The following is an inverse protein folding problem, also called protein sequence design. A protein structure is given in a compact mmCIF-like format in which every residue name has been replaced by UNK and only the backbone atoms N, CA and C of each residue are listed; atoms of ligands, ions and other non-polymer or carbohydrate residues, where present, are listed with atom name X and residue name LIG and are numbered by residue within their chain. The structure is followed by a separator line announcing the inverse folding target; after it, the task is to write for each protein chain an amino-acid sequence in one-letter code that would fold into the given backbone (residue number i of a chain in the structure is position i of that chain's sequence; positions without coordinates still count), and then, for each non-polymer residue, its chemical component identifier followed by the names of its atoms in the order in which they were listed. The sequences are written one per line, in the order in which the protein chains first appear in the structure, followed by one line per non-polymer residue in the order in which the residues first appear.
data_IF_286481407483
#
_entry.id   IF_286481407483
#
_cell.length_a   1.000
_cell.length_b   1.000
_cell.length_c   1.000
_cell.angle_alpha   90.00
_cell.angle_beta   90.00
_cell.angle_gamma   90.00
#
_symmetry.space_group_name_H-M   'P 1'
#
loop_
_entity.id
_entity.type
_entity.pdbx_description
1 polymer ?
#
# COMPACT_ATOMS: atom_id res chain seq x y z
N UNK A 1 -41.74 6.29 19.37
CA UNK A 1 -42.16 5.89 18.00
C UNK A 1 -40.79 6.78 16.97
N UNK A 2 -40.60 8.36 17.56
CA UNK A 2 -38.90 8.86 17.05
C UNK A 2 -37.61 8.13 17.11
N UNK A 3 -37.77 7.79 18.30
CA UNK A 3 -36.22 6.91 18.98
C UNK A 3 -35.99 6.21 18.14
N UNK A 4 -37.54 4.95 17.58
CA UNK A 4 -37.08 3.88 16.50
C UNK A 4 -37.01 4.16 15.20
N UNK A 5 -37.51 5.53 14.58
CA UNK A 5 -37.32 5.63 13.60
C UNK A 5 -35.93 6.29 13.15
N UNK A 6 -35.48 6.84 14.55
CA UNK A 6 -33.86 7.35 14.41
C UNK A 6 -33.12 6.44 14.28
N UNK A 7 -33.60 5.56 14.97
CA UNK A 7 -32.39 4.11 14.80
C UNK A 7 -32.76 3.89 13.39
N UNK A 8 -33.57 3.31 13.06
CA UNK A 8 -33.96 2.65 11.79
C UNK A 8 -33.22 3.43 10.50
N UNK A 9 -33.38 4.78 10.42
CA UNK A 9 -32.37 5.89 9.34
C UNK A 9 -31.12 5.77 9.89
N UNK A 10 -30.42 5.94 11.04
CA UNK A 10 -28.97 5.42 11.98
C UNK A 10 -28.74 3.98 10.71
N UNK A 11 -29.45 3.59 10.96
CA UNK A 11 -29.05 2.16 10.70
C UNK A 11 -28.85 1.70 9.40
N UNK A 12 -29.92 2.35 8.17
CA UNK A 12 -29.87 2.31 6.99
C UNK A 12 -28.70 3.30 6.54
N UNK A 13 -28.62 4.36 6.96
CA UNK A 13 -27.39 5.00 6.51
C UNK A 13 -26.14 4.35 6.79
N UNK A 14 -25.66 3.80 8.11
CA UNK A 14 -24.67 3.23 8.01
C UNK A 14 -24.60 1.62 7.08
N UNK A 15 -26.15 0.89 7.07
CA UNK A 15 -25.89 -0.50 6.28
C UNK A 15 -24.77 0.09 4.50
N UNK A 16 -25.81 1.30 4.00
CA UNK A 16 -25.16 2.04 2.58
C UNK A 16 -23.86 2.33 2.88
N UNK A 17 -23.35 2.90 4.00
CA UNK A 17 -21.86 2.89 3.74
C UNK A 17 -21.13 1.82 4.18
N UNK A 18 -20.98 0.84 4.91
CA UNK A 18 -20.91 -0.56 4.89
C UNK A 18 -20.91 -1.21 3.57
N UNK A 19 -21.86 -1.87 3.09
CA UNK A 19 -21.92 -1.65 1.36
C UNK A 19 -20.69 -1.20 0.49
N UNK A 20 -20.93 0.75 0.74
CA UNK A 20 -20.30 1.68 -0.08
C UNK A 20 -18.34 1.13 0.04
N UNK A 21 -18.23 0.68 1.49
CA UNK A 21 -16.60 0.13 2.14
C UNK A 21 -16.60 -1.24 1.62
N UNK A 22 -17.32 -1.88 1.76
CA UNK A 22 -17.07 -3.63 0.69
C UNK A 22 -16.94 -3.26 -0.73
N UNK A 23 -17.29 -2.22 -0.78
CA UNK A 23 -17.35 -2.19 -3.24
C UNK A 23 -15.65 -2.05 -2.78
N UNK A 24 -15.25 -0.59 -2.29
CA UNK A 24 -14.18 -0.21 -2.14
C UNK A 24 -13.04 -1.16 -2.26
N UNK A 25 -12.89 -1.79 -0.77
CA UNK A 25 -11.73 -2.96 -0.61
C UNK A 25 -12.01 -3.83 -2.04
N UNK A 26 -12.94 -4.45 -2.53
CA UNK A 26 -13.08 -5.33 -3.15
C UNK A 26 -12.40 -4.96 -4.81
N UNK A 27 -12.86 -3.63 -4.39
CA UNK A 27 -12.10 -2.91 -6.01
C UNK A 27 -10.60 -3.11 -5.76
N UNK A 28 -10.34 -1.78 -4.57
CA UNK A 28 -8.45 -2.76 -3.99
C UNK A 28 -8.05 -3.83 -4.37
N UNK A 29 -8.82 -4.70 -4.00
CA UNK A 29 -8.20 -6.23 -4.01
C UNK A 29 -7.95 -7.08 -5.64
N UNK A 30 -8.97 -6.34 -6.26
CA UNK A 30 -8.98 -7.13 -7.68
C UNK A 30 -7.96 -5.96 -8.56
N UNK A 31 -7.75 -4.48 -8.23
CA UNK A 31 -6.25 -3.67 -8.60
C UNK A 31 -4.82 -4.63 -8.35
N UNK A 32 -4.82 -5.01 -7.04
CA UNK A 32 -4.01 -5.79 -6.74
C UNK A 32 -3.61 -6.90 -7.62
N UNK A 33 -4.61 -7.82 -6.98
CA UNK A 33 -4.44 -9.11 -7.72
C UNK A 33 -3.99 -9.18 -9.55
N UNK A 34 -5.04 -7.99 -10.28
CA UNK A 34 -4.56 -7.67 -11.69
C UNK A 34 -3.41 -7.29 -11.76
N UNK A 35 -2.82 -6.15 -10.81
CA UNK A 35 -1.06 -6.16 -11.14
C UNK A 35 -0.15 -7.44 -10.86
N UNK A 36 -0.32 -7.98 -9.79
CA UNK A 36 -0.03 -8.69 -9.37
C UNK A 36 0.76 -10.21 -10.07
N UNK A 37 -0.78 -10.16 -10.69
CA UNK A 37 -0.74 -11.57 -12.26
C UNK A 37 -0.09 -10.87 -13.47
N UNK A 38 0.00 -9.42 -13.95
CA UNK A 38 0.54 -8.91 -15.13
C UNK A 38 2.22 -8.92 -14.95
N UNK A 39 2.84 -9.34 -16.34
CA UNK A 39 4.54 -9.61 -16.27
C UNK A 39 5.41 -8.58 -16.22
N UNK A 40 6.02 -9.18 -15.48
CA UNK A 40 7.55 -8.42 -14.68
C UNK A 40 7.80 -7.41 -15.48
N UNK A 41 7.61 -6.17 -15.12
CA UNK A 41 8.79 -4.58 -15.47
C UNK A 41 10.14 -4.94 -14.88
N UNK A 42 10.63 -4.74 -16.31
CA UNK A 42 12.61 -4.97 -16.39
C UNK A 42 13.48 -3.57 -16.17
N UNK A 43 12.29 -2.74 -16.08
CA UNK A 43 12.77 -1.17 -15.36
C UNK A 43 12.01 -0.54 -15.01
N UNK A 44 12.44 0.66 -14.58
CA UNK A 44 11.41 1.94 -14.18
C UNK A 44 10.59 2.60 -14.85
N UNK A 45 9.14 2.72 -14.23
CA UNK A 45 8.51 3.68 -14.84
C UNK A 45 8.52 4.99 -14.54
N UNK A 46 8.26 6.17 -15.24
CA UNK A 46 8.06 7.59 -15.33
C UNK A 46 7.02 7.69 -14.23
N UNK A 47 7.42 8.39 -13.11
CA UNK A 47 6.14 8.97 -11.97
C UNK A 47 4.77 9.20 -12.86
N UNK A 48 4.68 10.12 -13.80
CA UNK A 48 3.21 10.51 -14.65
C UNK A 48 2.47 9.12 -14.50
N UNK A 49 3.32 8.18 -15.21
CA UNK A 49 2.80 7.19 -15.68
C UNK A 49 2.44 5.98 -14.45
N UNK A 50 3.04 6.04 -13.49
CA UNK A 50 2.86 5.63 -11.83
C UNK A 50 1.34 5.00 -11.69
N UNK A 51 0.63 5.05 -11.93
CA UNK A 51 -0.89 5.12 -11.46
C UNK A 51 -1.31 3.96 -12.28
N UNK A 52 -0.94 3.76 -13.52
CA UNK A 52 -1.41 2.53 -14.32
C UNK A 52 -0.27 1.62 -14.00
N UNK A 53 1.28 1.46 -13.85
CA UNK A 53 1.72 -0.15 -13.26
C UNK A 53 1.47 -0.21 -12.11
N UNK A 54 0.49 0.42 -10.53
CA UNK A 54 0.13 0.20 -9.36
C UNK A 54 0.22 -1.36 -9.30
N UNK A 55 1.16 -2.19 -8.32
CA UNK A 55 0.66 -3.56 -7.95
C UNK A 55 1.99 -4.02 -8.83
N UNK A 56 2.19 -3.56 -9.73
CA UNK A 56 3.12 -4.63 -10.69
C UNK A 56 4.27 -4.78 -10.16
N UNK A 57 4.91 -6.36 -10.25
CA UNK A 57 5.81 -6.84 -10.26
C UNK A 57 7.55 -6.38 -10.40
N UNK A 58 8.03 -5.81 -10.35
CA UNK A 58 9.20 -4.74 -11.09
C UNK A 58 10.59 -6.14 -10.22
N UNK A 59 11.57 -6.30 -11.53
CA UNK A 59 12.79 -6.86 -11.29
C UNK A 59 14.09 -5.68 -11.54
N UNK A 60 14.55 -5.42 -10.73
CA UNK A 60 16.11 -4.37 -11.17
C UNK A 60 17.54 -5.16 -10.50
N UNK A 61 18.28 -4.27 -11.31
CA UNK A 61 19.60 -4.49 -10.92
C UNK A 61 20.01 -3.57 -10.40
N UNK A 62 20.78 -3.63 -9.86
CA UNK A 62 21.45 -2.25 -8.82
C UNK A 62 21.93 -2.55 -7.15
N UNK A 63 22.07 -1.65 -6.37
CA UNK A 63 22.59 -1.62 -5.02
C UNK A 63 22.06 -0.82 -4.08
N UNK A 64 21.67 -1.21 -3.07
CA UNK A 64 21.68 -0.38 -2.00
C UNK A 64 22.63 -0.02 -1.54
N UNK A 65 21.57 1.36 -0.93
CA UNK A 65 22.57 2.93 -0.33
C UNK A 65 22.01 2.37 1.14
N UNK A 66 23.11 1.85 2.14
CA UNK A 66 22.78 1.53 3.41
C UNK A 66 23.40 3.14 4.16
N UNK A 67 23.73 3.95 3.68
CA UNK A 67 24.17 5.18 4.56
C UNK A 67 23.30 6.07 4.69
N UNK A 68 22.59 5.84 3.40
CA UNK A 68 20.67 6.90 3.55
C UNK A 68 19.96 5.94 3.74
N UNK A 69 19.75 4.93 4.61
CA UNK A 69 18.29 4.43 5.53
C UNK A 69 17.96 4.97 6.03
N UNK A 70 16.49 4.99 5.97
CA UNK A 70 15.50 5.42 6.75
C UNK A 70 14.86 4.14 7.73
N UNK A 71 14.19 4.91 8.93
CA UNK A 71 13.24 4.27 9.87
C UNK A 71 12.32 5.38 10.18
N UNK A 72 10.98 4.26 9.27
CA UNK A 72 9.94 4.96 9.47
C UNK A 72 9.22 4.45 10.88
N UNK A 73 8.75 5.44 11.76
CA UNK A 73 8.55 5.48 13.30
C UNK A 73 6.86 5.21 13.25
N UNK A 74 6.76 4.94 14.36
CA UNK A 74 5.38 4.76 14.96
C UNK A 74 4.65 3.69 13.80
N UNK A 75 5.40 2.65 13.69
CA UNK A 75 4.63 1.27 13.06
C UNK A 75 4.66 0.04 14.51
N UNK A 76 3.55 0.11 14.18
CA UNK A 76 3.21 -1.15 15.04
C UNK A 76 3.00 -2.15 14.20
N UNK A 77 3.92 -3.57 14.76
CA UNK A 77 3.39 -5.13 14.26
C UNK A 77 3.20 -5.59 15.41
N UNK A 78 2.17 -6.35 15.32
CA UNK A 78 1.50 -7.64 16.19
C UNK A 78 1.28 -6.65 17.66
N UNK A 79 0.94 -6.06 17.57
CA UNK A 79 1.17 -4.99 19.10
C UNK A 79 2.60 -4.83 19.87
N UNK A 80 3.45 -5.16 18.75
CA UNK A 80 4.70 -4.08 19.05
C UNK A 80 5.23 -3.17 18.53
N UNK A 81 6.12 -1.88 18.83
CA UNK A 81 6.15 -1.09 18.34
C UNK A 81 7.62 -1.18 17.39
N UNK A 82 7.47 -0.52 16.16
CA UNK A 82 9.06 -1.09 15.81
C UNK A 82 9.44 0.35 14.93
N UNK A 83 10.11 0.00 13.68
CA UNK A 83 10.27 0.55 12.94
C UNK A 83 10.36 -0.03 11.32
N UNK A 84 9.55 0.68 10.48
CA UNK A 84 9.94 -0.57 8.57
C UNK A 84 11.21 0.41 8.16
N UNK A 85 11.89 -0.46 8.14
CA UNK A 85 13.69 -0.27 6.92
C UNK A 85 12.68 0.36 5.37
N UNK A 86 13.17 1.81 5.48
CA UNK A 86 13.20 2.11 3.97
C UNK A 86 14.41 2.40 3.52
N UNK A 87 15.26 1.60 2.36
CA UNK A 87 16.72 1.56 2.36
C UNK A 87 16.50 2.31 0.56
N UNK A 88 17.11 3.16 0.24
CA UNK A 88 17.42 3.78 -1.04
C UNK A 88 18.20 2.33 -2.18
N UNK A 89 17.62 1.78 -3.24
CA UNK A 89 18.49 1.52 -4.17
C UNK A 89 18.60 2.31 -5.47
N UNK A 90 19.69 1.91 -5.31
CA UNK A 90 20.44 2.56 -7.10
C UNK A 90 20.55 1.75 -8.05
N UNK A 91 19.87 1.92 -9.19
CA UNK A 91 19.83 1.57 -10.49
C UNK A 91 20.26 2.33 -11.35
N UNK A 92 20.72 2.13 -12.91
CA UNK A 92 20.97 2.29 -13.56
C UNK A 92 19.65 3.53 -14.12
N UNK A 93 18.82 3.28 -14.03
CA UNK A 93 17.31 4.00 -14.41
C UNK A 93 16.96 4.99 -13.28
N UNK A 94 17.67 5.12 -11.90
CA UNK A 94 17.63 5.88 -11.35
C UNK A 94 17.26 4.88 -9.95
N UNK A 95 17.06 5.68 -8.36
CA UNK A 95 16.89 5.76 -7.07
C UNK A 95 15.37 5.20 -6.93
N UNK A 96 15.39 4.05 -6.20
CA UNK A 96 14.07 3.84 -5.77
C UNK A 96 14.02 3.89 -4.41
N UNK A 97 12.73 3.73 -3.48
CA UNK A 97 13.11 3.48 -2.15
C UNK A 97 12.37 2.04 -2.04
N UNK A 98 12.83 1.49 -1.22
CA UNK A 98 12.92 -0.39 -1.11
C UNK A 98 12.50 -0.28 0.37
N UNK A 99 10.82 -0.71 0.79
CA UNK A 99 10.74 -1.20 2.30
C UNK A 99 11.18 -3.02 2.09
N UNK A 100 12.50 -2.98 3.13
CA UNK A 100 12.59 -4.03 3.61
C UNK A 100 12.21 -4.95 4.63
N UNK A 101 10.74 -4.22 5.09
CA UNK A 101 10.42 -4.76 6.28
C UNK A 101 10.57 -3.95 7.38
N UNK A 102 10.06 -4.57 8.36
CA UNK A 102 9.52 -4.06 10.00
C UNK A 102 10.77 -4.73 10.91
N UNK A 103 11.44 -3.77 12.17
CA UNK A 103 12.08 -4.02 12.74
C UNK A 103 11.75 -4.18 13.98
N UNK A 104 11.91 -4.69 15.71
CA UNK A 104 11.41 -3.91 16.59
C UNK A 104 12.18 -3.09 16.88
N UNK A 105 11.67 -1.94 17.83
CA UNK A 105 12.10 -0.72 18.25
C UNK A 105 13.42 -0.96 19.36
#
# INVERSE_FOLDING_TARGET
MLLAALGVAIGSAAGVWQLGRAAEKRELEARFAAGGSAGVLQQLVASDAAAEFRYRTVRLAGRYDAEHQLLLDNISHERQPGYQVLTPFATAGGTVLVNRGWVPA
#
